data_IF_094057338692
#
_entry.id   IF_094057338692
#
_cell.length_a   1.000
_cell.length_b   1.000
_cell.length_c   1.000
_cell.angle_alpha   90.00
_cell.angle_beta   90.00
_cell.angle_gamma   90.00
#
_symmetry.space_group_name_H-M   'P 1'
#
loop_
_entity.id
_entity.type
_entity.pdbx_description
1 polymer ?
#
# COMPACT_ATOMS: atom_id res chain seq x y z
N UNK A 1 12.82 27.94 3.79
CA UNK A 1 13.26 26.42 3.49
C UNK A 1 12.18 25.64 3.93
N UNK A 2 11.44 25.16 2.75
CA UNK A 2 10.80 24.17 3.21
C UNK A 2 11.05 22.81 3.35
N UNK A 3 11.47 22.14 4.69
CA UNK A 3 11.79 20.85 4.70
C UNK A 3 10.92 19.54 4.30
N UNK A 4 11.46 19.37 2.62
CA UNK A 4 11.33 18.35 1.99
C UNK A 4 10.85 17.17 2.60
N UNK A 5 9.99 16.58 3.47
CA UNK A 5 9.64 15.73 4.05
C UNK A 5 9.57 14.47 2.94
N UNK A 6 10.85 13.47 2.87
CA UNK A 6 11.50 12.78 2.08
C UNK A 6 10.50 11.76 2.09
N UNK A 7 9.51 11.73 0.81
CA UNK A 7 8.42 10.87 0.61
C UNK A 7 9.11 9.63 0.57
N UNK A 8 8.18 8.71 1.03
CA UNK A 8 8.84 7.36 1.35
C UNK A 8 8.70 7.04 -0.21
N UNK A 9 9.24 5.65 -0.80
CA UNK A 9 9.13 5.19 -2.21
C UNK A 9 9.23 3.88 -1.91
N UNK A 10 8.62 3.00 -2.82
CA UNK A 10 9.18 1.75 -2.69
C UNK A 10 10.32 1.09 -2.91
N UNK A 11 11.74 1.68 -3.27
CA UNK A 11 12.33 1.88 -3.73
C UNK A 11 13.37 1.74 -2.62
N UNK A 12 13.13 2.64 -1.79
CA UNK A 12 13.59 3.17 -0.41
C UNK A 12 13.48 1.89 0.90
N UNK A 13 11.59 1.28 0.22
CA UNK A 13 11.23 0.37 1.29
C UNK A 13 11.94 -0.71 1.60
N UNK A 14 12.54 -1.09 0.07
CA UNK A 14 13.21 -1.98 -0.18
C UNK A 14 14.45 -2.46 0.03
N UNK A 15 15.11 -1.23 0.17
CA UNK A 15 16.98 -1.29 0.63
C UNK A 15 16.60 -1.07 2.07
N UNK A 16 15.57 -0.95 2.68
CA UNK A 16 15.22 -0.61 4.69
C UNK A 16 15.54 -2.15 5.07
N UNK A 17 16.28 -2.31 6.35
CA UNK A 17 16.07 -3.15 7.10
C UNK A 17 15.17 -3.63 7.64
N UNK A 18 14.97 -4.86 7.48
CA UNK A 18 13.51 -5.15 8.96
C UNK A 18 13.59 -4.41 9.90
N UNK A 19 14.14 -4.01 10.91
CA UNK A 19 14.14 -3.18 12.20
C UNK A 19 13.87 -1.60 11.71
N UNK A 20 14.06 -1.09 10.34
CA UNK A 20 14.09 -0.08 10.00
C UNK A 20 12.46 -0.21 9.60
N UNK A 21 12.51 -1.20 8.74
CA UNK A 21 11.05 -1.34 8.45
C UNK A 21 9.71 -1.15 10.05
N UNK A 22 10.42 -2.32 10.48
CA UNK A 22 9.43 -2.35 11.93
C UNK A 22 9.03 -1.28 12.25
N UNK A 23 10.15 -0.49 12.72
CA UNK A 23 9.85 0.45 13.19
C UNK A 23 9.07 1.88 12.87
N UNK A 24 9.51 1.78 11.80
CA UNK A 24 8.77 2.64 10.77
C UNK A 24 7.06 2.45 10.47
N UNK A 25 6.85 0.90 10.44
CA UNK A 25 5.32 0.60 10.71
C UNK A 25 4.80 0.91 11.43
N UNK A 26 5.52 0.40 12.64
CA UNK A 26 4.16 0.81 14.04
C UNK A 26 4.63 2.30 14.33
N UNK A 27 5.37 3.07 13.36
CA UNK A 27 5.09 4.78 14.11
C UNK A 27 3.88 5.30 12.67
N UNK A 28 3.42 4.30 12.03
CA UNK A 28 2.28 4.87 11.13
C UNK A 28 1.20 5.56 11.78
N UNK A 29 0.51 6.80 11.55
CA UNK A 29 -0.31 6.89 11.53
C UNK A 29 -1.54 6.74 10.65
N UNK A 30 -2.71 6.50 11.09
CA UNK A 30 -3.78 6.26 10.14
C UNK A 30 -3.95 7.00 8.99
N UNK A 31 -3.56 8.49 9.23
CA UNK A 31 -4.31 9.29 8.66
C UNK A 31 -2.71 9.56 7.21
N UNK A 32 -1.47 8.61 7.92
CA UNK A 32 -0.51 8.66 6.73
C UNK A 32 -0.49 8.05 6.04
N UNK A 33 -0.90 6.31 6.68
CA UNK A 33 -1.66 5.33 6.01
C UNK A 33 -2.74 5.56 4.64
N UNK A 34 -4.22 6.51 4.50
CA UNK A 34 -4.49 6.87 4.05
C UNK A 34 -4.10 7.85 2.57
N UNK A 35 -2.95 8.44 3.09
CA UNK A 35 -2.91 9.24 1.92
C UNK A 35 -1.34 8.64 1.61
N UNK A 36 -0.69 7.58 0.97
CA UNK A 36 0.07 6.45 1.04
C UNK A 36 -0.11 6.21 -0.45
N UNK A 37 0.52 5.85 -1.29
CA UNK A 37 0.16 5.08 -2.75
C UNK A 37 0.61 3.66 -3.19
N UNK A 38 -0.37 3.42 -3.88
CA UNK A 38 -0.79 1.84 -3.84
C UNK A 38 0.33 1.24 -3.24
N UNK A 39 1.65 1.53 -4.32
CA UNK A 39 2.28 0.71 -4.57
C UNK A 39 3.43 0.66 -3.13
N UNK A 40 3.69 2.19 -2.20
CA UNK A 40 4.49 2.09 -0.92
C UNK A 40 3.11 1.31 -0.20
N UNK A 41 2.48 0.72 -0.07
CA UNK A 41 0.90 0.62 1.25
C UNK A 41 1.66 -1.25 0.92
N UNK A 42 1.32 -1.31 -0.75
CA UNK A 42 1.65 -2.90 -0.92
C UNK A 42 3.20 -3.31 -0.50
N UNK A 43 4.10 -2.11 -0.99
CA UNK A 43 5.47 -2.42 -0.67
C UNK A 43 5.81 -2.62 0.57
N UNK A 44 5.25 -2.10 1.89
CA UNK A 44 4.83 -2.39 2.94
C UNK A 44 4.22 -3.63 3.54
N UNK A 45 3.40 -3.86 3.00
CA UNK A 45 2.46 -5.27 3.22
C UNK A 45 3.28 -6.54 2.75
N UNK A 46 4.33 -6.28 1.62
CA UNK A 46 5.34 -7.58 1.32
C UNK A 46 5.94 -7.28 2.53
N UNK A 47 6.21 -6.36 2.70
CA UNK A 47 7.56 -6.36 3.92
C UNK A 47 7.70 -7.10 5.49
N UNK A 48 6.32 -6.50 5.57
CA UNK A 48 5.53 -7.88 6.95
C UNK A 48 5.45 -9.26 6.70
N UNK A 49 5.17 -9.05 5.16
CA UNK A 49 5.22 -10.67 4.89
C UNK A 49 6.27 -11.80 5.12
N UNK A 50 7.17 -10.93 3.85
CA UNK A 50 7.91 -11.70 4.42
C UNK A 50 8.94 -11.48 6.05
N UNK A 51 9.05 -11.01 7.03
CA UNK A 51 9.35 -10.86 8.46
C UNK A 51 8.91 -12.04 9.14
N UNK A 52 7.06 -12.22 8.74
CA UNK A 52 6.77 -13.22 9.25
C UNK A 52 7.32 -14.58 9.19
N UNK A 53 7.27 -14.78 7.49
CA UNK A 53 8.32 -16.11 6.94
C UNK A 53 9.38 -16.45 7.94
N UNK A 54 10.15 -15.01 7.46
CA UNK A 54 11.93 -15.06 8.42
C UNK A 54 11.39 -15.40 9.61
N UNK A 55 10.63 -14.98 10.49
CA UNK A 55 10.70 -15.40 12.15
C UNK A 55 9.30 -16.28 12.51
N UNK A 56 8.95 -17.28 11.65
CA UNK A 56 7.72 -17.66 12.05
C UNK A 56 8.10 -18.25 13.55
N UNK A 57 8.75 -18.60 14.11
CA UNK A 57 8.84 -20.04 15.03
C UNK A 57 9.67 -18.77 16.09
N UNK A 58 9.99 -17.51 15.82
CA UNK A 58 10.79 -17.03 16.95
C UNK A 58 10.09 -15.79 17.24
N UNK A 59 8.82 -15.53 16.55
CA UNK A 59 8.59 -13.41 16.50
C UNK A 59 7.56 -13.60 18.00
N UNK A 60 7.85 -12.80 18.80
CA UNK A 60 7.19 -12.58 19.76
C UNK A 60 5.46 -12.40 19.65
N UNK A 61 4.42 -12.98 20.12
CA UNK A 61 2.85 -12.82 19.48
C UNK A 61 2.49 -11.19 19.81
N UNK A 62 2.77 -10.45 20.67
CA UNK A 62 2.34 -9.51 21.05
C UNK A 62 2.90 -8.62 19.46
N UNK A 63 4.42 -8.19 19.39
CA UNK A 63 4.56 -7.97 18.00
C UNK A 63 4.14 -8.57 16.51
N UNK A 64 3.91 -9.95 16.52
CA UNK A 64 3.02 -9.89 15.88
C UNK A 64 1.41 -9.79 15.23
N UNK A 65 0.78 -9.76 16.55
CA UNK A 65 -0.14 -8.68 16.98
C UNK A 65 -0.49 -7.45 15.82
N UNK A 66 0.50 -6.54 16.71
CA UNK A 66 0.33 -5.05 15.94
C UNK A 66 1.21 -4.91 14.63
N UNK A 67 2.20 -5.74 13.88
CA UNK A 67 2.22 -5.89 12.53
C UNK A 67 1.13 -6.48 11.26
N UNK A 68 0.39 -7.22 12.18
CA UNK A 68 -0.55 -7.91 11.38
C UNK A 68 -2.02 -7.09 11.44
N UNK A 69 -2.11 -5.97 12.08
CA UNK A 69 -3.02 -4.92 12.44
C UNK A 69 -2.98 -3.85 11.53
N UNK A 70 -1.46 -3.30 11.30
CA UNK A 70 -0.53 -2.51 10.44
C UNK A 70 -1.04 -3.13 9.19
N UNK A 71 -0.58 -4.01 8.52
CA UNK A 71 -0.43 -4.72 7.51
C UNK A 71 -2.56 -4.93 7.01
N UNK A 72 -3.38 -5.10 7.86
CA UNK A 72 -4.92 -4.99 7.76
C UNK A 72 -5.29 -3.51 7.12
N UNK A 73 -4.51 -2.65 8.02
CA UNK A 73 -5.06 -1.24 7.53
C UNK A 73 -4.25 -1.00 6.27
N UNK A 74 -3.13 -1.34 5.81
CA UNK A 74 -2.24 -1.03 4.79
C UNK A 74 -2.95 -1.72 3.35
N UNK A 75 -3.57 -3.18 3.73
CA UNK A 75 -4.46 -3.75 2.51
C UNK A 75 -5.99 -3.62 2.35
N UNK A 76 -6.32 -2.58 3.52
CA UNK A 76 -7.84 -2.07 3.39
C UNK A 76 -7.69 -0.89 2.03
N UNK A 77 -6.70 -0.09 2.45
CA UNK A 77 -5.87 1.08 1.48
C UNK A 77 -5.69 0.33 -0.07
N UNK A 78 -5.09 -0.48 -0.27
CA UNK A 78 -4.84 -1.34 -1.40
C UNK A 78 -6.06 -1.31 -1.85
N UNK A 79 -6.48 -2.19 -1.41
CA UNK A 79 -8.27 -2.25 -1.52
C UNK A 79 -9.22 -1.38 -2.48
N UNK A 80 -8.95 -0.33 -1.12
CA UNK A 80 -10.26 1.28 -1.97
C UNK A 80 -9.15 1.67 -3.35
N UNK A 81 -8.05 1.50 -3.32
CA UNK A 81 -7.34 2.32 -4.72
C UNK A 81 -7.62 1.58 -6.28
N UNK A 82 -7.40 -0.39 -5.86
CA UNK A 82 -8.14 -0.92 -6.79
C UNK A 82 -9.27 -0.59 -7.25
N UNK A 83 -10.00 -0.97 -6.18
CA UNK A 83 -12.02 -0.31 -6.58
C UNK A 83 -11.95 1.26 -6.88
N UNK A 84 -11.22 2.37 -6.66
CA UNK A 84 -11.17 3.12 -7.62
C UNK A 84 -10.74 3.21 -9.00
N UNK A 85 -9.96 2.25 -9.53
CA UNK A 85 -8.80 2.45 -10.71
C UNK A 85 -9.47 1.34 -11.38
N UNK A 86 -10.42 0.42 -10.98
CA UNK A 86 -11.74 -0.10 -11.71
C UNK A 86 -12.15 0.32 -11.99
N UNK A 87 -13.53 1.19 -11.08
CA UNK A 87 -14.57 2.26 -11.27
C UNK A 87 -14.14 2.87 -12.83
N UNK A 88 -12.96 3.69 -12.72
CA UNK A 88 -12.07 4.78 -13.46
C UNK A 88 -12.00 3.78 -14.96
N UNK A 89 -12.08 2.67 -15.09
CA UNK A 89 -11.53 2.14 -16.32
C UNK A 89 -13.26 1.54 -17.00
N UNK A 90 -13.77 1.40 -16.02
CA UNK A 90 -15.37 1.05 -16.50
C UNK A 90 -15.66 2.24 -17.04
N UNK A 91 -15.43 3.45 -16.53
CA UNK A 91 -16.07 5.27 -17.13
C UNK A 91 -15.61 5.16 -18.66
N UNK A 92 -13.81 4.87 -18.45
CA UNK A 92 -13.42 4.90 -19.83
C UNK A 92 -13.98 4.57 -21.16
N UNK A 93 -13.90 2.58 -20.71
CA UNK A 93 -14.30 1.91 -21.39
C UNK A 93 -15.69 2.03 -22.04
N UNK A 94 -16.73 2.59 -21.11
CA UNK A 94 -17.88 3.39 -21.81
C UNK A 94 -17.81 4.35 -22.47
N UNK A 95 -16.79 5.31 -22.39
CA UNK A 95 -16.99 6.39 -22.89
C UNK A 95 -16.26 6.20 -24.59
N UNK A 96 -15.18 5.67 -24.33
CA UNK A 96 -15.09 4.56 -25.63
C UNK A 96 -16.06 3.70 -26.68
N UNK A 97 -16.74 3.25 -26.19
CA UNK A 97 -17.97 2.48 -26.67
C UNK A 97 -18.70 3.34 -27.40
N UNK A 98 -19.09 4.14 -26.25
CA UNK A 98 -19.85 5.39 -27.35
C UNK A 98 -19.42 6.47 -28.19
N UNK A 99 -18.13 6.93 -28.05
CA UNK A 99 -17.42 7.20 -29.31
C UNK A 99 -17.49 6.45 -30.44
N UNK A 100 -17.42 5.41 -30.55
CA UNK A 100 -17.03 4.15 -31.62
C UNK A 100 -18.91 3.98 -31.84
N UNK A 101 -19.58 4.15 -30.87
CA UNK A 101 -20.89 3.88 -31.78
C UNK A 101 -21.63 5.10 -32.32
N UNK A 102 -20.68 6.53 -32.16
CA UNK A 102 -20.98 7.56 -32.65
C UNK A 102 -20.38 7.44 -33.66
N UNK A 103 -19.30 6.91 -34.56
CA UNK A 103 -18.53 7.09 -35.58
C UNK A 103 -19.32 6.17 -36.40
N UNK A 104 -20.04 4.88 -36.51
CA UNK A 104 -20.97 4.12 -37.27
C UNK A 104 -22.04 4.55 -37.46
N UNK A 105 -22.49 5.77 -36.86
CA UNK A 105 -23.72 6.31 -37.75
C UNK A 105 -23.65 7.72 -38.55
#
# INVERSE_FOLDING_TARGET
MATKKSEITPEKIEEMKFQEIKKFVKNLESKQIETMSFSVALKLVERISEFYDFNRDSIDIEEALELYEKAMELLSLCKEKLSAVENKKEEIDKKYRDILNTENE
#
